data_IF_356993119126
#
_entry.id   IF_356993119126
#
_cell.length_a   1.000
_cell.length_b   1.000
_cell.length_c   1.000
_cell.angle_alpha   90.00
_cell.angle_beta   90.00
_cell.angle_gamma   90.00
#
_symmetry.space_group_name_H-M   'P 1'
#
loop_
_entity.id
_entity.type
_entity.pdbx_description
1 polymer ?
#
# COMPACT_ATOMS: atom_id res chain seq x y z
N UNK A 1 19.70 -103.15 25.68
CA UNK A 1 20.48 -102.23 24.95
C UNK A 1 20.03 -101.38 24.67
N UNK A 2 19.16 -100.03 25.24
CA UNK A 2 18.73 -98.82 24.86
C UNK A 2 19.91 -97.79 24.02
N UNK A 3 19.54 -97.50 22.42
CA UNK A 3 20.52 -96.39 22.45
C UNK A 3 20.40 -95.12 22.70
N UNK A 4 21.40 -94.59 22.62
CA UNK A 4 21.60 -92.98 22.63
C UNK A 4 20.64 -92.07 21.41
N UNK A 5 20.05 -90.78 21.66
CA UNK A 5 19.85 -89.97 21.01
C UNK A 5 19.79 -88.77 21.44
N UNK A 6 20.74 -87.82 21.01
CA UNK A 6 21.49 -86.40 21.13
C UNK A 6 20.68 -85.75 20.90
N UNK A 7 19.94 -84.70 21.57
CA UNK A 7 19.33 -83.71 21.49
C UNK A 7 20.46 -82.33 21.40
N UNK A 8 20.64 -81.68 20.20
CA UNK A 8 21.60 -80.61 20.02
C UNK A 8 20.29 -78.87 20.41
N UNK A 9 21.02 -78.35 21.14
CA UNK A 9 20.99 -76.92 21.85
C UNK A 9 20.94 -75.81 20.47
N UNK A 10 19.82 -75.37 19.92
CA UNK A 10 20.08 -74.02 19.06
C UNK A 10 19.77 -72.61 19.99
N UNK A 11 20.98 -71.33 19.79
CA UNK A 11 20.82 -70.43 21.02
C UNK A 11 19.91 -69.65 20.29
N UNK A 12 18.83 -69.32 21.49
CA UNK A 12 17.61 -68.35 21.64
C UNK A 12 18.33 -66.86 21.03
N UNK A 13 18.19 -66.12 19.83
CA UNK A 13 18.42 -64.96 19.57
C UNK A 13 17.34 -63.94 20.86
N UNK A 14 17.99 -63.27 21.62
CA UNK A 14 17.22 -62.38 22.03
C UNK A 14 17.20 -60.74 21.49
N UNK A 15 15.56 -60.71 21.20
CA UNK A 15 15.66 -59.18 20.66
C UNK A 15 15.71 -58.25 21.87
N UNK A 16 16.28 -56.68 21.45
CA UNK A 16 16.03 -55.59 22.22
C UNK A 16 14.67 -55.34 22.29
N UNK A 17 14.35 -55.14 23.41
CA UNK A 17 13.03 -54.57 23.43
C UNK A 17 12.68 -53.24 23.58
N UNK A 18 13.66 -52.43 23.43
CA UNK A 18 13.81 -50.46 23.38
C UNK A 18 13.67 -49.88 22.38
N UNK A 19 13.82 -50.65 21.14
CA UNK A 19 13.84 -49.91 19.51
C UNK A 19 12.92 -49.37 19.73
N UNK A 20 11.57 -49.69 19.70
CA UNK A 20 10.05 -49.36 19.74
C UNK A 20 9.75 -48.36 20.06
N UNK A 21 10.17 -48.12 21.34
CA UNK A 21 9.01 -47.34 22.28
C UNK A 21 10.28 -46.04 22.21
N UNK A 22 10.95 -45.56 21.85
CA UNK A 22 12.53 -44.45 21.68
C UNK A 22 12.17 -44.26 20.04
N UNK A 23 11.91 -45.26 19.40
CA UNK A 23 11.56 -44.50 18.05
C UNK A 23 10.73 -44.11 17.67
N UNK A 24 9.43 -44.15 18.58
CA UNK A 24 8.29 -44.07 18.45
C UNK A 24 7.92 -42.44 19.27
N UNK A 25 8.42 -42.39 20.48
CA UNK A 25 9.06 -40.87 21.20
C UNK A 25 9.60 -39.60 20.60
N UNK A 26 10.72 -40.33 19.76
CA UNK A 26 11.46 -39.42 18.65
C UNK A 26 10.55 -38.82 17.60
N UNK A 27 9.63 -39.57 17.23
CA UNK A 27 8.53 -39.19 16.33
C UNK A 27 7.69 -38.40 16.48
N UNK A 28 7.12 -38.51 18.09
CA UNK A 28 6.07 -37.69 18.67
C UNK A 28 6.89 -36.22 18.73
N UNK A 29 7.78 -36.54 19.39
CA UNK A 29 8.47 -35.30 19.67
C UNK A 29 8.93 -34.41 18.48
N UNK A 30 9.40 -34.66 17.28
CA UNK A 30 9.30 -34.42 15.65
C UNK A 30 8.38 -33.73 15.44
N UNK A 31 6.78 -34.52 15.74
CA UNK A 31 5.81 -34.24 15.02
C UNK A 31 5.09 -32.55 15.85
N UNK A 32 5.15 -33.31 17.14
CA UNK A 32 4.74 -31.56 18.03
C UNK A 32 5.74 -30.68 18.17
N UNK A 33 7.17 -31.20 17.85
CA UNK A 33 8.22 -29.78 17.50
C UNK A 33 7.73 -29.32 15.68
N UNK A 34 7.27 -29.74 15.36
CA UNK A 34 6.99 -29.23 13.56
C UNK A 34 5.75 -28.49 13.68
N UNK A 35 4.90 -28.94 14.43
CA UNK A 35 3.18 -28.72 14.53
C UNK A 35 3.46 -27.11 15.69
N UNK A 36 4.57 -27.10 16.40
CA UNK A 36 4.78 -25.91 17.40
C UNK A 36 5.39 -24.59 16.42
N UNK A 37 6.03 -25.17 15.55
CA UNK A 37 6.86 -24.08 14.52
C UNK A 37 6.20 -23.76 13.19
N UNK A 38 5.11 -24.24 12.81
CA UNK A 38 4.34 -23.96 12.15
C UNK A 38 2.97 -22.65 13.00
N UNK A 39 2.72 -22.98 14.13
CA UNK A 39 2.53 -21.96 15.07
C UNK A 39 2.95 -20.68 15.25
N UNK A 40 4.32 -20.34 14.97
CA UNK A 40 4.58 -19.34 15.04
C UNK A 40 4.24 -18.54 13.96
N UNK A 41 4.91 -19.27 12.64
CA UNK A 41 4.38 -18.74 11.19
C UNK A 41 3.19 -17.87 10.79
N UNK A 42 2.33 -17.84 12.23
CA UNK A 42 0.90 -17.62 11.71
C UNK A 42 0.75 -15.97 12.02
N UNK A 43 1.30 -15.74 12.85
CA UNK A 43 1.61 -14.37 13.24
C UNK A 43 1.70 -13.09 12.51
N UNK A 44 1.18 -12.99 11.66
CA UNK A 44 2.11 -11.94 10.81
C UNK A 44 1.16 -11.34 9.72
N UNK A 45 -0.27 -11.52 9.58
CA UNK A 45 -1.12 -10.71 8.64
C UNK A 45 -1.93 -9.68 9.80
N UNK A 46 -1.41 -8.73 9.78
CA UNK A 46 -1.64 -7.36 9.97
C UNK A 46 -2.31 -6.60 8.79
N UNK A 47 -3.68 -6.46 8.33
CA UNK A 47 -3.92 -5.53 7.48
C UNK A 47 -2.85 -4.66 6.61
N UNK A 48 -2.46 -4.85 5.14
CA UNK A 48 -1.39 -4.36 4.49
C UNK A 48 -2.37 -3.10 3.93
N UNK A 49 -3.59 -2.76 4.22
CA UNK A 49 -4.40 -1.64 3.40
C UNK A 49 -3.96 -0.51 3.71
N UNK A 50 -3.25 -0.13 5.05
CA UNK A 50 -2.50 1.19 5.60
C UNK A 50 -1.03 1.17 5.71
N UNK A 51 -0.92 0.64 4.71
CA UNK A 51 0.58 0.60 5.08
C UNK A 51 1.17 1.12 3.79
N UNK A 52 1.70 2.69 3.60
CA UNK A 52 2.14 3.93 2.74
C UNK A 52 3.29 3.07 2.22
N UNK A 53 3.13 2.82 0.75
CA UNK A 53 4.25 2.28 0.38
C UNK A 53 5.11 3.32 -1.00
N UNK A 54 5.97 2.96 -1.69
CA UNK A 54 6.54 3.75 -3.02
C UNK A 54 5.79 3.23 -4.18
N UNK A 55 5.55 4.28 -4.61
CA UNK A 55 5.17 4.09 -6.32
C UNK A 55 5.65 4.90 -7.55
N UNK A 56 6.30 5.01 -8.05
CA UNK A 56 7.58 5.47 -8.62
C UNK A 56 8.13 6.54 -7.74
N UNK A 57 8.17 7.82 -7.56
CA UNK A 57 8.84 8.43 -6.80
C UNK A 57 8.08 9.02 -5.85
N UNK A 58 6.48 8.59 -5.78
CA UNK A 58 5.70 9.26 -4.83
C UNK A 58 5.20 7.79 -3.85
N UNK A 59 4.82 8.71 -3.04
CA UNK A 59 4.60 7.67 -1.39
C UNK A 59 2.55 7.66 -1.86
N UNK A 60 2.32 6.26 -1.92
CA UNK A 60 1.05 6.05 -2.03
C UNK A 60 0.55 5.08 -0.66
N UNK A 61 -0.93 5.82 -0.15
CA UNK A 61 -1.58 5.26 1.26
C UNK A 61 -2.74 5.41 0.82
N UNK A 62 -3.52 3.92 0.98
CA UNK A 62 -5.08 4.11 0.88
C UNK A 62 -5.06 4.34 2.54
N UNK A 63 -6.61 4.81 2.64
CA UNK A 63 -7.50 5.41 3.99
C UNK A 63 -8.74 5.25 3.67
N UNK A 64 -9.50 4.37 4.58
CA UNK A 64 -10.59 4.18 4.40
C UNK A 64 -11.96 4.64 4.20
N UNK A 65 -11.47 6.48 3.82
CA UNK A 65 -12.60 7.05 3.18
C UNK A 65 -11.82 8.56 2.54
N UNK A 66 -12.52 9.53 2.38
CA UNK A 66 -12.03 10.50 1.86
C UNK A 66 -12.34 11.60 2.81
N UNK A 67 -12.58 11.11 3.85
CA UNK A 67 -12.22 12.20 5.02
C UNK A 67 -11.50 11.65 6.27
N UNK A 68 -10.79 10.97 6.06
CA UNK A 68 -9.72 10.30 6.70
C UNK A 68 -8.10 10.60 6.22
N UNK A 69 -7.09 11.27 6.37
CA UNK A 69 -6.50 11.85 5.39
C UNK A 69 -5.35 10.18 6.35
N UNK A 70 -4.17 10.38 5.36
CA UNK A 70 -3.08 9.73 5.16
C UNK A 70 -2.32 10.55 5.76
N UNK A 71 -1.61 9.36 6.96
CA UNK A 71 -0.74 8.92 7.63
C UNK A 71 0.71 9.94 7.40
N UNK A 72 1.17 9.90 5.86
CA UNK A 72 2.14 10.67 5.03
C UNK A 72 1.80 12.17 5.68
N UNK A 73 0.97 12.57 5.81
CA UNK A 73 0.90 14.17 6.13
C UNK A 73 1.00 15.04 7.61
N UNK A 74 1.25 13.57 8.68
CA UNK A 74 2.09 14.22 9.68
C UNK A 74 3.07 15.06 10.06
N UNK A 75 3.90 15.06 9.46
CA UNK A 75 5.06 15.80 9.19
C UNK A 75 5.23 17.05 8.28
N UNK A 76 4.22 17.46 7.62
CA UNK A 76 3.82 17.98 6.62
C UNK A 76 3.05 19.48 7.54
N UNK A 77 3.16 20.68 6.57
CA UNK A 77 2.91 21.76 6.96
C UNK A 77 1.28 21.91 7.25
N UNK A 78 1.01 22.83 8.31
CA UNK A 78 -0.22 23.22 8.16
C UNK A 78 -0.94 23.53 6.81
N UNK A 79 -0.53 24.12 6.13
CA UNK A 79 -1.40 24.63 4.31
C UNK A 79 -1.04 23.35 3.97
N UNK A 80 -0.45 22.89 3.77
CA UNK A 80 -0.69 21.11 3.00
C UNK A 80 -1.08 20.19 3.58
N UNK A 81 -1.69 20.25 4.71
CA UNK A 81 -2.93 19.19 5.41
C UNK A 81 -4.20 19.88 5.28
N UNK A 82 -4.39 21.59 4.77
CA UNK A 82 -5.53 22.25 4.59
C UNK A 82 -5.70 21.54 3.68
N UNK A 83 -4.88 21.63 2.60
CA UNK A 83 -5.20 21.45 0.95
C UNK A 83 -5.44 20.25 0.90
N UNK A 84 -5.00 19.39 1.66
CA UNK A 84 -5.11 17.38 1.23
C UNK A 84 -6.88 17.33 1.64
N UNK A 85 -7.26 18.28 3.13
CA UNK A 85 -8.52 18.12 3.71
C UNK A 85 -9.74 18.41 2.03
N UNK A 86 -9.37 19.56 1.75
CA UNK A 86 -10.05 20.11 0.89
C UNK A 86 -10.24 19.48 -0.47
N UNK A 87 -9.80 18.31 -0.75
CA UNK A 87 -9.86 18.02 -2.55
C UNK A 87 -10.78 17.00 -2.37
N UNK A 88 -11.52 16.25 -1.38
CA UNK A 88 -12.83 15.67 -1.71
C UNK A 88 -14.06 16.81 -2.32
N UNK A 89 -14.07 17.43 -1.50
CA UNK A 89 -15.02 18.69 -1.57
C UNK A 89 -14.99 19.86 -3.09
N UNK A 90 -13.65 19.31 -3.57
CA UNK A 90 -13.59 19.78 -5.30
C UNK A 90 -13.17 19.23 -5.93
N UNK A 91 -13.46 18.31 -6.01
CA UNK A 91 -13.00 16.65 -6.45
C UNK A 91 -13.56 16.98 -8.21
N UNK A 92 -14.95 17.30 -8.52
CA UNK A 92 -15.25 17.74 -9.65
C UNK A 92 -14.38 18.70 -10.37
N UNK A 93 -14.44 19.73 -9.32
CA UNK A 93 -13.39 20.75 -10.09
C UNK A 93 -12.24 20.16 -10.55
N UNK A 94 -11.30 19.75 -9.80
CA UNK A 94 -10.21 19.09 -9.60
C UNK A 94 -9.59 18.35 -10.79
N UNK A 95 -11.13 16.82 -11.08
CA UNK A 95 -10.74 16.38 -12.24
C UNK A 95 -10.92 16.81 -13.45
N UNK A 96 -11.21 18.29 -13.72
CA UNK A 96 -11.36 18.76 -15.04
C UNK A 96 -10.17 19.77 -15.40
N UNK A 97 -9.25 20.00 -14.24
CA UNK A 97 -8.43 20.88 -14.09
C UNK A 97 -6.63 20.67 -14.28
N UNK A 98 -6.39 21.04 -15.61
CA UNK A 98 -4.74 20.35 -15.90
C UNK A 98 -3.97 21.30 -14.73
N UNK A 99 -2.91 20.28 -14.30
CA UNK A 99 -1.75 21.07 -13.50
C UNK A 99 -0.79 21.71 -14.56
N UNK A 100 -0.07 22.85 -14.49
CA UNK A 100 0.82 23.10 -15.20
C UNK A 100 2.62 22.88 -14.33
N UNK A 101 2.07 21.72 -13.67
CA UNK A 101 3.60 21.22 -13.00
C UNK A 101 4.95 21.08 -13.68
N UNK A 102 4.48 20.83 -14.87
CA UNK A 102 5.21 20.05 -15.74
C UNK A 102 5.12 18.19 -16.13
N UNK A 103 4.55 17.58 -14.86
CA UNK A 103 4.08 16.24 -14.96
C UNK A 103 2.97 15.46 -15.27
N UNK A 104 2.62 16.58 -16.09
CA UNK A 104 1.30 16.02 -16.82
C UNK A 104 0.87 14.38 -17.96
N UNK A 105 2.39 14.00 -18.56
CA UNK A 105 2.80 13.52 -19.25
C UNK A 105 3.01 12.30 -18.73
N UNK A 106 3.57 12.50 -17.52
CA UNK A 106 3.94 11.39 -16.94
C UNK A 106 5.90 11.39 -17.28
N UNK A 107 6.95 10.87 -16.69
CA UNK A 107 8.57 11.05 -16.48
C UNK A 107 8.59 9.12 -17.06
N UNK A 108 10.03 9.51 -17.32
CA UNK A 108 10.41 8.13 -17.47
C UNK A 108 10.12 7.09 -16.43
N UNK A 109 9.47 7.30 -15.09
CA UNK A 109 9.68 7.02 -13.69
C UNK A 109 8.20 6.89 -12.94
N UNK A 110 7.29 7.96 -13.73
CA UNK A 110 6.05 8.46 -12.87
C UNK A 110 5.29 8.30 -14.14
N UNK A 111 3.50 8.03 -13.68
CA UNK A 111 2.99 7.82 -14.31
C UNK A 111 2.57 9.26 -14.28
N UNK A 112 1.09 9.40 -15.39
CA UNK A 112 0.68 11.49 -15.97
C UNK A 112 0.27 11.77 -14.91
N UNK A 113 0.27 12.84 -14.65
CA UNK A 113 -0.17 13.80 -13.56
C UNK A 113 -1.47 14.61 -14.61
N UNK A 114 -2.24 13.94 -15.09
CA UNK A 114 -3.21 14.27 -16.17
C UNK A 114 -4.46 15.54 -15.98
N UNK A 115 -4.58 15.04 -14.29
CA UNK A 115 -5.10 16.91 -13.39
C UNK A 115 -5.04 17.02 -12.48
N UNK A 116 -4.95 18.22 -12.07
CA UNK A 116 -4.86 18.69 -10.52
C UNK A 116 -5.16 17.47 -9.49
N UNK A 117 -6.08 16.71 -9.59
CA UNK A 117 -6.73 16.07 -8.58
C UNK A 117 -5.94 14.97 -8.35
N UNK A 118 -4.60 14.24 -9.76
CA UNK A 118 -4.39 13.14 -9.70
C UNK A 118 -3.20 13.61 -9.42
N UNK A 119 -2.40 15.15 -8.33
CA UNK A 119 -1.35 15.66 -7.86
C UNK A 119 -1.72 15.38 -6.51
N UNK A 120 -3.16 14.96 -5.51
CA UNK A 120 -3.41 14.13 -4.53
C UNK A 120 -3.71 12.92 -4.23
N UNK A 121 -5.00 12.19 -5.58
CA UNK A 121 -5.29 11.33 -5.05
C UNK A 121 -4.69 10.10 -6.15
N UNK A 122 -4.09 9.43 -5.98
CA UNK A 122 -3.40 8.36 -7.00
C UNK A 122 -4.34 7.30 -8.09
N UNK A 123 -5.53 7.07 -6.76
CA UNK A 123 -6.95 6.39 -7.45
C UNK A 123 -8.31 7.17 -7.06
N UNK A 124 -9.12 6.89 -8.19
CA UNK A 124 -10.61 7.25 -7.27
C UNK A 124 -11.00 6.56 -6.53
N UNK A 125 -11.90 7.10 -5.54
CA UNK A 125 -12.66 6.57 -4.42
C UNK A 125 -13.69 5.00 -5.19
N UNK A 126 -13.03 4.07 -4.14
CA UNK A 126 -13.44 2.70 -4.35
C UNK A 126 -14.91 2.82 -4.19
N UNK A 127 -15.90 1.83 -4.37
CA UNK A 127 -17.36 1.85 -4.26
C UNK A 127 -17.43 1.47 -2.43
N UNK A 128 -16.34 0.83 -1.94
CA UNK A 128 -16.64 1.31 -0.51
C UNK A 128 -15.65 2.18 0.26
N UNK A 129 -16.13 3.17 -0.95
CA UNK A 129 -15.50 4.85 0.00
C UNK A 129 -14.37 4.91 0.34
N UNK A 130 -13.11 3.90 0.25
CA UNK A 130 -11.89 3.99 0.10
C UNK A 130 -10.93 4.75 -0.72
N UNK A 131 -10.17 5.31 -0.58
CA UNK A 131 -9.29 6.15 -1.05
C UNK A 131 -7.76 6.15 -1.11
N UNK A 132 -6.97 5.91 -2.11
CA UNK A 132 -5.71 6.18 -2.09
C UNK A 132 -5.20 7.16 -2.91
N UNK A 133 -4.20 8.02 -1.83
CA UNK A 133 -3.52 9.27 -1.89
C UNK A 133 -2.06 9.41 -1.94
N UNK A 134 -1.79 9.89 -3.01
CA UNK A 134 -0.35 10.30 -3.15
C UNK A 134 0.45 11.39 -2.51
N UNK A 135 1.49 11.48 -2.25
CA UNK A 135 2.02 12.46 -1.07
C UNK A 135 2.84 13.83 -2.09
N UNK A 136 2.83 13.20 -4.02
CA UNK A 136 2.88 14.58 -4.63
C UNK A 136 2.68 15.56 -4.68
N UNK A 137 1.82 16.14 -4.10
CA UNK A 137 1.47 18.06 -4.11
C UNK A 137 2.43 18.25 -2.78
N UNK A 138 2.49 16.87 -2.00
CA UNK A 138 3.31 17.88 -0.41
C UNK A 138 5.02 18.71 -0.99
N UNK A 139 5.22 17.99 -2.07
CA UNK A 139 6.98 18.74 -2.90
C UNK A 139 6.64 19.19 -4.06
N UNK A 140 5.31 19.11 -4.85
CA UNK A 140 5.22 20.09 -5.97
C UNK A 140 4.44 21.52 -5.51
N UNK A 141 5.07 22.58 -5.60
CA UNK A 141 4.96 23.56 -5.19
C UNK A 141 3.85 24.23 -5.95
N UNK A 142 3.92 24.37 -7.36
CA UNK A 142 2.87 24.71 -8.15
C UNK A 142 1.43 23.77 -8.34
N UNK A 143 1.81 22.30 -8.14
CA UNK A 143 0.39 21.77 -7.43
C UNK A 143 -0.73 22.32 -6.50
N UNK A 144 0.42 23.03 -5.27
CA UNK A 144 -0.22 23.69 -3.84
C UNK A 144 -1.16 25.01 -4.69
N UNK A 145 -0.33 25.90 -5.41
CA UNK A 145 -0.22 26.91 -5.47
C UNK A 145 -2.05 26.80 -6.54
N UNK A 146 -1.95 26.21 -7.55
CA UNK A 146 -3.38 26.01 -8.18
C UNK A 146 -3.97 25.26 -7.57
N UNK A 147 -4.24 24.89 -6.15
CA UNK A 147 -5.43 24.00 -5.64
C UNK A 147 -5.79 25.15 -4.64
N UNK A 148 -4.55 26.12 -4.15
CA UNK A 148 -5.06 27.22 -3.34
C UNK A 148 -6.35 28.17 -4.48
N UNK A 149 -5.70 28.37 -5.85
CA UNK A 149 -6.30 29.14 -6.22
C UNK A 149 -7.89 28.56 -6.61
N UNK A 150 -7.78 27.28 -7.00
CA UNK A 150 -9.15 26.94 -7.10
C UNK A 150 -10.44 26.99 -6.34
N UNK A 151 -9.56 26.72 -4.92
CA UNK A 151 -10.11 26.89 -3.32
C UNK A 151 -10.59 28.18 -3.48
N UNK A 152 -9.75 29.44 -3.79
CA UNK A 152 -10.23 30.79 -3.65
C UNK A 152 -11.33 31.05 -4.53
N UNK A 153 -11.07 30.66 -5.64
CA UNK A 153 -12.02 31.04 -6.74
C UNK A 153 -13.44 30.24 -6.32
N UNK A 154 -13.33 29.14 -6.48
CA UNK A 154 -14.58 28.04 -5.96
C UNK A 154 -15.70 28.94 -4.41
N UNK A 155 -14.96 29.76 -3.92
CA UNK A 155 -15.62 30.23 -2.40
C UNK A 155 -15.70 31.58 -2.79
N UNK A 156 -15.74 32.48 -4.16
CA UNK A 156 -16.24 33.29 -5.09
C UNK A 156 -17.51 33.07 -5.55
N UNK A 157 -17.68 31.60 -5.56
CA UNK A 157 -19.12 31.37 -6.40
C UNK A 157 -18.12 31.41 -7.48
N UNK A 158 -17.44 31.32 -8.57
CA UNK A 158 -16.85 31.09 -10.00
C UNK A 158 -17.38 29.37 -10.44
N UNK A 159 -17.61 29.61 -11.79
CA UNK A 159 -18.00 28.34 -12.20
C UNK A 159 -16.62 27.64 -12.93
N UNK A 160 -16.44 26.38 -12.90
CA UNK A 160 -16.17 24.97 -13.12
C UNK A 160 -14.83 25.77 -14.57
N UNK A 161 -16.13 26.26 -15.75
CA UNK A 161 -15.23 27.24 -16.47
C UNK A 161 -14.39 28.28 -16.24
N UNK A 162 -15.23 29.24 -15.44
CA UNK A 162 -14.12 30.32 -15.42
C UNK A 162 -13.21 30.09 -14.49
N UNK A 163 -12.90 29.10 -13.41
CA UNK A 163 -11.79 28.90 -12.93
C UNK A 163 -10.70 28.05 -13.85
N UNK A 164 -11.13 27.07 -14.74
CA UNK A 164 -10.38 26.67 -15.97
C UNK A 164 -9.50 27.59 -16.64
N UNK A 165 -10.33 28.67 -17.08
CA UNK A 165 -10.16 29.59 -17.81
C UNK A 165 -8.39 29.95 -17.03
N UNK A 166 -9.48 30.68 -15.72
CA UNK A 166 -8.27 31.43 -15.03
C UNK A 166 -6.80 30.55 -14.68
N UNK A 167 -6.76 29.54 -14.53
CA UNK A 167 -5.57 28.53 -14.15
C UNK A 167 -5.41 28.42 -15.39
N UNK A 168 -5.46 28.25 -17.16
CA UNK A 168 -5.24 28.19 -17.91
C UNK A 168 -4.11 29.20 -18.37
N UNK A 169 -5.10 30.62 -18.16
CA UNK A 169 -4.29 31.91 -18.32
C UNK A 169 -3.41 32.36 -17.73
N UNK A 170 -3.25 31.95 -16.58
CA UNK A 170 -2.13 32.04 -15.52
C UNK A 170 -1.10 31.16 -14.89
N UNK A 171 -1.46 30.01 -15.38
CA UNK A 171 -0.22 29.14 -15.57
C UNK A 171 0.02 27.94 -16.83
N UNK A 172 -0.82 28.04 -17.79
CA UNK A 172 -0.04 27.48 -19.56
C UNK A 172 1.08 28.24 -19.44
N UNK A 173 2.14 27.26 -20.09
CA UNK A 173 3.06 27.59 -20.64
C UNK A 173 2.58 28.21 -22.02
N UNK A 174 3.05 29.50 -22.18
CA UNK A 174 2.98 30.59 -23.47
C UNK A 174 3.79 29.59 -24.18
N UNK A 175 3.49 29.26 -25.38
CA UNK A 175 4.29 28.93 -26.78
C UNK A 175 5.26 30.51 -26.96
N UNK A 176 6.40 30.26 -26.95
CA UNK A 176 7.69 31.14 -27.52
C UNK A 176 7.38 31.00 -28.98
N UNK A 177 6.98 31.95 -29.60
CA UNK A 177 6.56 31.96 -31.14
C UNK A 177 8.59 32.62 -31.58
N UNK A 178 8.60 31.02 -32.00
CA UNK A 178 10.09 31.04 -32.74
C UNK A 178 9.81 31.18 -33.96
#
# INVERSE_FOLDING_TARGET
MRRSGARSSEPHAAGNPDQGNTARSVMYALLLGFALITLLAACGTSDDKDKAHLHGSEMWETTSSVTTLPGFLKSHTKLTKDLYSEVHSHMHMLSGIPCYCGCMQGTEFDEPHDSLLRCYWAEHPADDGSVTWTDHSTSCGICKKEMEEVIALSKQGKTAEEILTYINDNYQPKKSSS
#
